data_IF_279501340413
#
_entry.id   IF_279501340413
#
_cell.length_a   1.000
_cell.length_b   1.000
_cell.length_c   1.000
_cell.angle_alpha   90.00
_cell.angle_beta   90.00
_cell.angle_gamma   90.00
#
_symmetry.space_group_name_H-M   'P 1'
#
loop_
_entity.id
_entity.type
_entity.pdbx_description
1 polymer ?
#
# COMPACT_ATOMS: atom_id res chain seq x y z
N UNK A 1 8.34 -52.00 -26.66
CA UNK A 1 8.57 -50.32 -27.06
C UNK A 1 7.81 -50.07 -25.44
N UNK A 2 9.21 -49.09 -25.08
CA UNK A 2 8.53 -48.51 -23.43
C UNK A 2 7.99 -47.22 -23.83
N UNK A 3 7.00 -46.80 -23.18
CA UNK A 3 6.20 -45.47 -23.57
C UNK A 3 7.04 -44.57 -22.22
N UNK A 4 7.75 -43.51 -22.47
CA UNK A 4 8.34 -43.03 -21.06
C UNK A 4 7.06 -41.99 -20.63
N UNK A 5 6.96 -42.41 -19.21
CA UNK A 5 5.97 -41.43 -17.98
C UNK A 5 7.12 -40.13 -18.55
N UNK A 6 6.09 -39.04 -18.90
CA UNK A 6 6.09 -37.59 -18.60
C UNK A 6 5.51 -37.63 -16.88
N UNK A 7 6.51 -37.00 -16.09
CA UNK A 7 6.78 -36.67 -14.92
C UNK A 7 6.05 -34.83 -14.96
N UNK A 8 4.87 -34.45 -15.44
CA UNK A 8 4.35 -33.33 -15.33
C UNK A 8 4.93 -32.30 -13.92
N UNK A 9 6.04 -31.25 -14.05
CA UNK A 9 6.17 -30.95 -12.81
C UNK A 9 5.24 -29.37 -12.79
N UNK A 10 4.44 -29.85 -12.22
CA UNK A 10 3.56 -28.90 -11.76
C UNK A 10 4.11 -28.15 -11.47
N UNK A 11 4.39 -26.64 -11.43
CA UNK A 11 4.98 -25.14 -11.33
C UNK A 11 3.27 -24.80 -10.28
N UNK A 12 3.24 -24.97 -8.98
CA UNK A 12 2.13 -24.08 -8.38
C UNK A 12 2.75 -23.01 -8.45
N UNK A 13 1.86 -21.81 -9.37
CA UNK A 13 2.40 -20.01 -8.68
C UNK A 13 2.30 -20.25 -7.33
N UNK A 14 3.13 -19.05 -6.67
CA UNK A 14 2.94 -18.84 -5.44
C UNK A 14 1.77 -18.57 -5.10
N UNK A 15 0.90 -19.04 -4.09
CA UNK A 15 -0.59 -18.91 -3.78
C UNK A 15 -0.43 -17.09 -3.56
N UNK A 16 -1.47 -16.34 -4.45
CA UNK A 16 -1.13 -15.14 -3.84
C UNK A 16 -2.23 -15.02 -2.20
N UNK A 17 -1.02 -14.93 -1.28
CA UNK A 17 -1.74 -15.01 0.14
C UNK A 17 -2.80 -13.82 0.28
N UNK A 18 -3.88 -14.58 0.30
CA UNK A 18 -5.52 -13.30 0.43
C UNK A 18 -5.55 -13.05 1.94
N UNK A 19 -5.53 -12.44 2.74
CA UNK A 19 -6.12 -12.53 4.07
C UNK A 19 -7.42 -11.07 4.62
N UNK A 20 -8.36 -11.84 5.37
CA UNK A 20 -9.25 -11.14 5.93
C UNK A 20 -8.46 -9.53 6.32
N UNK A 21 -9.07 -8.94 5.62
CA UNK A 21 -8.52 -7.64 6.29
C UNK A 21 -10.18 -6.60 6.86
N UNK A 22 -10.03 -6.05 7.92
CA UNK A 22 -10.66 -5.31 8.74
C UNK A 22 -10.93 -4.93 9.82
N UNK A 23 -11.48 -4.18 10.77
CA UNK A 23 -11.40 -3.72 12.29
C UNK A 23 -11.31 -4.79 13.28
N UNK A 24 -11.94 -6.17 13.27
CA UNK A 24 -11.64 -7.29 13.94
C UNK A 24 -10.72 -7.64 14.01
N UNK A 25 -10.15 -7.96 12.35
CA UNK A 25 -9.03 -8.48 12.06
C UNK A 25 -7.56 -7.55 12.96
N UNK A 26 -7.85 -6.74 12.48
CA UNK A 26 -6.76 -5.71 12.99
C UNK A 26 -6.31 -5.14 14.65
N UNK A 27 -7.38 -5.63 15.27
CA UNK A 27 -7.40 -5.86 16.55
C UNK A 27 -7.16 -7.12 17.12
N UNK A 28 -7.91 -7.97 16.58
CA UNK A 28 -7.80 -9.51 17.25
C UNK A 28 -6.88 -10.62 16.43
N UNK A 29 -7.06 -10.12 15.19
CA UNK A 29 -6.20 -11.13 14.42
C UNK A 29 -4.62 -11.42 14.83
N UNK A 30 -4.08 -12.73 14.12
CA UNK A 30 -2.61 -12.90 13.59
C UNK A 30 -2.38 -13.06 12.48
N UNK A 31 -2.71 -12.54 11.74
CA UNK A 31 -2.74 -12.86 10.26
C UNK A 31 -1.65 -11.81 9.53
N UNK A 32 -0.90 -11.53 8.52
CA UNK A 32 -0.73 -10.57 8.12
C UNK A 32 -0.84 -9.60 7.55
N UNK A 33 -2.14 -9.15 7.75
CA UNK A 33 -2.90 -7.99 8.17
C UNK A 33 -3.49 -7.44 9.74
N UNK A 34 -3.13 -7.85 10.93
CA UNK A 34 -3.42 -7.72 12.06
C UNK A 34 -2.45 -6.60 12.18
N UNK A 35 -2.99 -6.02 13.39
CA UNK A 35 -2.09 -4.78 14.35
C UNK A 35 -0.59 -5.81 14.62
N UNK A 36 -1.22 -7.37 15.08
CA UNK A 36 0.17 -7.46 15.82
C UNK A 36 1.41 -8.11 15.04
N UNK A 37 1.07 -8.46 13.66
CA UNK A 37 1.93 -8.84 12.44
C UNK A 37 2.70 -7.08 12.22
N UNK A 38 1.54 -6.37 11.98
CA UNK A 38 2.89 -4.65 11.36
C UNK A 38 3.13 -4.61 12.58
N UNK A 39 3.38 -4.59 13.91
CA UNK A 39 4.05 -3.99 15.02
C UNK A 39 5.12 -5.16 15.18
N UNK A 40 4.88 -6.91 14.77
CA UNK A 40 5.87 -7.76 15.25
C UNK A 40 6.73 -8.39 14.18
N UNK A 41 5.95 -8.39 13.41
CA UNK A 41 6.66 -8.81 12.03
C UNK A 41 7.30 -8.27 11.67
N UNK A 42 7.98 -9.61 10.45
CA UNK A 42 9.36 -9.14 9.46
C UNK A 42 9.13 -9.07 7.94
N UNK A 43 8.04 -9.97 7.37
CA UNK A 43 7.80 -9.63 6.06
C UNK A 43 6.90 -8.52 5.88
N UNK A 44 6.54 -8.44 4.33
CA UNK A 44 5.61 -7.19 4.20
C UNK A 44 4.06 -7.73 4.25
N UNK A 45 3.72 -6.84 5.26
CA UNK A 45 3.38 -5.08 5.59
C UNK A 45 3.70 -4.86 6.71
N UNK A 46 4.70 -5.59 7.32
CA UNK A 46 5.47 -4.92 8.95
C UNK A 46 6.11 -3.68 9.02
N UNK A 47 5.54 -3.57 9.63
CA UNK A 47 6.61 -1.77 10.45
C UNK A 47 7.98 -2.17 10.26
N UNK A 48 8.12 -3.13 10.54
CA UNK A 48 9.82 -3.55 10.15
C UNK A 48 10.40 -3.29 8.84
N UNK A 49 9.36 -4.03 7.83
CA UNK A 49 9.91 -3.62 6.28
C UNK A 49 9.32 -2.18 5.70
N UNK A 50 8.46 -1.43 6.26
CA UNK A 50 8.09 -0.21 6.09
C UNK A 50 9.42 1.00 5.88
N UNK A 51 9.85 0.52 7.36
CA UNK A 51 11.30 1.45 7.69
C UNK A 51 12.41 1.03 6.85
N UNK A 52 12.29 -0.03 7.00
CA UNK A 52 14.13 -0.75 6.78
C UNK A 52 14.23 -1.30 5.35
N UNK A 53 12.71 -1.59 4.52
CA UNK A 53 12.55 -2.28 3.14
C UNK A 53 13.66 -1.57 2.01
N UNK A 54 13.17 -1.68 0.79
CA UNK A 54 13.62 -1.31 -0.72
C UNK A 54 12.71 -1.51 -1.26
N UNK A 55 11.81 -1.99 -1.07
CA UNK A 55 11.03 -2.74 -2.35
C UNK A 55 9.42 -2.11 -1.70
N UNK A 56 8.75 -1.65 -3.09
CA UNK A 56 6.90 -1.85 -2.69
C UNK A 56 6.52 -2.16 -1.58
N UNK A 57 6.45 -0.83 -0.69
CA UNK A 57 5.40 -1.00 0.83
C UNK A 57 6.69 -0.49 1.40
N UNK A 58 7.92 0.15 1.16
CA UNK A 58 8.51 0.69 2.12
C UNK A 58 8.88 2.26 1.85
N UNK A 59 9.32 2.88 2.93
CA UNK A 59 9.31 4.55 2.68
C UNK A 59 10.77 4.48 1.61
N UNK A 60 11.79 3.93 1.84
CA UNK A 60 12.52 4.21 0.66
C UNK A 60 11.95 3.97 -0.66
N UNK A 61 11.05 2.77 -0.81
CA UNK A 61 10.58 2.59 -2.21
C UNK A 61 9.74 3.84 -2.39
N UNK A 62 8.57 4.11 -1.39
CA UNK A 62 7.87 5.69 -1.65
C UNK A 62 8.20 6.70 -2.27
N UNK A 63 9.69 7.05 -1.60
CA UNK A 63 10.28 8.67 -2.15
C UNK A 63 11.27 8.18 -3.24
N UNK A 64 11.59 6.93 -3.98
CA UNK A 64 12.59 6.65 -4.67
C UNK A 64 12.08 5.92 -6.12
N UNK A 65 11.36 5.11 -5.80
CA UNK A 65 10.47 3.99 -6.68
C UNK A 65 9.38 4.92 -7.95
N UNK A 66 9.70 4.41 -8.89
CA UNK A 66 8.64 5.17 -10.08
C UNK A 66 7.16 3.56 -10.15
N UNK A 67 7.24 2.59 -9.63
CA UNK A 67 5.85 1.43 -9.90
C UNK A 67 4.80 2.33 -8.47
N UNK A 68 3.76 1.57 -8.89
CA UNK A 68 3.00 1.12 -7.67
C UNK A 68 3.15 1.17 -6.46
N UNK A 69 2.93 2.17 -5.56
CA UNK A 69 3.27 2.54 -4.33
C UNK A 69 4.28 3.18 -4.02
N UNK A 70 5.14 4.00 -5.03
CA UNK A 70 6.00 5.21 -4.96
C UNK A 70 5.13 6.78 -5.08
N UNK A 71 5.55 7.51 -4.57
CA UNK A 71 5.09 8.89 -4.40
C UNK A 71 5.02 9.15 -6.53
N UNK A 72 6.15 8.85 -6.71
CA UNK A 72 6.15 8.90 -8.44
C UNK A 72 5.06 8.79 -8.92
N UNK A 73 4.48 7.39 -8.61
CA UNK A 73 2.68 6.70 -9.30
C UNK A 73 2.16 7.17 -8.67
N UNK A 74 1.92 7.87 -7.81
CA UNK A 74 0.96 8.72 -6.69
C UNK A 74 0.50 9.92 -7.69
N UNK A 75 1.56 10.31 -7.44
CA UNK A 75 1.07 12.02 -8.70
C UNK A 75 1.22 11.89 -9.83
N UNK A 76 1.64 10.68 -10.64
CA UNK A 76 1.61 10.96 -12.21
C UNK A 76 1.08 9.86 -13.08
N UNK A 77 0.28 9.00 -12.61
CA UNK A 77 -0.09 7.75 -12.95
C UNK A 77 -1.53 7.81 -13.24
N UNK A 78 -2.25 7.23 -13.92
CA UNK A 78 -4.03 7.06 -14.16
C UNK A 78 -4.27 6.07 -13.32
N UNK A 79 -3.54 4.69 -13.24
CA UNK A 79 -3.63 3.77 -12.42
C UNK A 79 -4.34 3.57 -11.34
N UNK A 80 -5.00 2.62 -10.75
CA UNK A 80 -5.43 1.97 -9.77
C UNK A 80 -4.15 2.48 -8.41
N UNK A 81 -4.24 3.27 -7.43
CA UNK A 81 -3.17 3.64 -6.97
C UNK A 81 -2.67 4.79 -7.13
N UNK A 82 -2.72 5.79 -7.72
CA UNK A 82 -2.68 7.12 -8.04
C UNK A 82 -3.76 8.02 -7.95
N UNK A 83 -3.28 9.05 -7.46
CA UNK A 83 -4.22 10.48 -7.16
C UNK A 83 -5.51 10.74 -8.30
N UNK A 84 -5.24 10.29 -9.58
CA UNK A 84 -6.00 10.60 -10.73
C UNK A 84 -6.80 9.61 -10.69
N UNK A 85 -6.77 8.30 -10.13
CA UNK A 85 -7.85 7.06 -9.82
C UNK A 85 -8.38 7.31 -8.80
N UNK A 86 -7.89 8.06 -7.92
CA UNK A 86 -8.48 7.85 -6.94
C UNK A 86 -9.68 8.53 -6.82
N UNK A 87 -9.30 10.00 -7.59
CA UNK A 87 -10.30 10.71 -8.01
C UNK A 87 -11.94 10.87 -8.70
N UNK A 88 -11.19 10.14 -10.05
CA UNK A 88 -12.02 10.27 -11.34
C UNK A 88 -12.36 8.85 -11.56
N UNK A 89 -11.81 7.18 -11.04
CA UNK A 89 -12.47 6.09 -11.36
C UNK A 89 -13.54 5.77 -10.04
N UNK A 90 -14.28 4.63 -10.97
CA UNK A 90 -15.10 3.86 -10.20
C UNK A 90 -14.72 2.37 -10.04
N UNK A 91 -13.58 1.88 -10.46
CA UNK A 91 -13.10 0.66 -9.41
C UNK A 91 -12.30 0.75 -8.58
N UNK A 92 -11.90 -0.48 -7.68
CA UNK A 92 -11.24 -0.71 -6.81
C UNK A 92 -10.11 0.25 -7.02
N UNK A 93 -9.67 0.61 -5.77
CA UNK A 93 -8.69 2.15 -5.37
C UNK A 93 -9.22 3.47 -5.50
N UNK A 94 -10.35 3.91 -6.01
CA UNK A 94 -11.06 4.82 -6.16
C UNK A 94 -11.59 5.68 -5.08
N UNK A 95 -12.22 6.57 -4.99
CA UNK A 95 -12.95 7.18 -4.02
C UNK A 95 -14.81 6.51 -3.89
N UNK A 96 -14.89 6.73 -5.51
CA UNK A 96 -16.11 5.93 -5.66
C UNK A 96 -16.11 5.01 -5.35
N UNK A 97 -15.19 3.80 -5.28
CA UNK A 97 -15.47 2.24 -4.90
C UNK A 97 -15.39 2.05 -3.75
N UNK A 98 -14.59 3.03 -2.88
CA UNK A 98 -14.10 3.14 -1.25
C UNK A 98 -15.82 3.48 -0.54
N UNK A 99 -16.17 4.56 -1.61
CA UNK A 99 -17.19 4.67 -0.73
C UNK A 99 -18.83 4.06 -0.85
N UNK A 100 -18.81 3.15 -2.24
CA UNK A 100 -20.19 2.80 -2.33
C UNK A 100 -19.67 1.03 -3.20
N UNK A 101 -18.59 0.35 -3.21
CA UNK A 101 -17.99 -0.78 -3.09
C UNK A 101 -18.45 -1.77 -2.09
N UNK A 102 -17.85 -2.82 -2.91
CA UNK A 102 -18.13 -3.95 -2.35
C UNK A 102 -16.95 -4.94 -1.80
N UNK A 103 -15.79 -4.61 -1.39
CA UNK A 103 -14.50 -5.73 -1.51
C UNK A 103 -13.43 -4.73 -0.43
N UNK A 104 -12.28 -5.69 -0.65
CA UNK A 104 -11.05 -5.09 0.07
C UNK A 104 -10.65 -3.63 -0.04
N UNK A 105 -10.93 -3.21 -0.96
CA UNK A 105 -10.68 -1.34 -1.43
C UNK A 105 -11.96 -0.59 -1.20
N UNK A 106 -12.97 -1.24 -0.44
CA UNK A 106 -14.15 -0.37 -0.21
C UNK A 106 -13.97 -0.43 1.49
N UNK A 107 -15.11 0.63 2.13
CA UNK A 107 -15.52 1.05 3.64
C UNK A 107 -16.18 0.29 3.33
N UNK A 108 -17.02 -0.79 3.60
CA UNK A 108 -18.02 -1.80 3.71
C UNK A 108 -16.96 -3.12 3.43
N UNK A 109 -16.05 -3.61 2.67
CA UNK A 109 -14.78 -4.49 2.99
C UNK A 109 -14.18 -4.58 4.58
N UNK A 110 -13.87 -3.25 4.30
CA UNK A 110 -13.01 -2.94 5.76
C UNK A 110 -13.96 -3.37 7.13
N UNK A 111 -15.32 -2.75 6.99
CA UNK A 111 -15.96 -2.76 7.89
C UNK A 111 -16.30 -4.48 8.40
N UNK A 112 -16.24 -5.69 7.42
CA UNK A 112 -16.60 -6.83 7.56
C UNK A 112 -15.90 -7.69 7.03
N UNK A 113 -14.34 -7.16 7.13
CA UNK A 113 -13.37 -8.28 6.73
C UNK A 113 -12.82 -8.93 5.60
N UNK A 114 -13.31 -8.28 4.38
CA UNK A 114 -13.10 -8.61 3.03
C UNK A 114 -11.74 -9.17 2.94
N UNK A 115 -11.51 -9.85 1.87
CA UNK A 115 -10.21 -10.86 1.67
C UNK A 115 -9.46 -9.51 0.70
N UNK A 116 -8.01 -9.42 1.30
CA UNK A 116 -7.16 -8.27 0.43
C UNK A 116 -5.92 -9.34 0.12
N UNK A 117 -5.71 -8.87 -1.18
CA UNK A 117 -4.68 -9.68 -1.79
C UNK A 117 -3.42 -8.46 -0.93
N UNK A 118 -2.04 -9.08 -1.07
CA UNK A 118 -0.76 -8.24 -1.01
C UNK A 118 -0.59 -6.90 -2.16
N UNK A 119 -1.34 -6.89 -3.54
CA UNK A 119 -1.34 -5.68 -4.11
C UNK A 119 -2.10 -4.89 -3.81
N UNK A 120 -3.66 -4.85 -3.40
CA UNK A 120 -4.35 -4.58 -2.47
C UNK A 120 -4.01 -3.69 -1.06
N UNK A 121 -3.57 -4.12 -0.25
CA UNK A 121 -2.80 -4.01 0.78
C UNK A 121 -1.57 -2.82 0.29
N UNK A 122 -0.97 -2.42 -0.59
CA UNK A 122 -0.08 -1.83 -1.54
C UNK A 122 -1.11 -0.47 -1.62
N UNK A 123 -2.23 -0.50 -2.12
CA UNK A 123 -2.93 0.35 -2.78
C UNK A 123 -3.44 1.34 -1.29
N UNK A 124 -4.28 0.64 0.21
CA UNK A 124 -4.31 0.59 0.84
C UNK A 124 -3.35 1.20 2.00
N UNK A 125 -2.01 1.01 1.92
CA UNK A 125 -0.79 1.91 2.23
C UNK A 125 -0.93 2.75 1.58
N UNK A 126 -0.56 3.48 0.39
CA UNK A 126 -0.68 4.53 -0.13
C UNK A 126 -1.93 5.31 -0.08
N UNK A 127 -2.87 4.97 -0.08
CA UNK A 127 -4.66 5.66 0.57
C UNK A 127 -4.03 6.22 2.25
N UNK A 128 -3.21 5.75 2.76
CA UNK A 128 -3.35 6.08 4.08
C UNK A 128 -2.22 7.16 4.46
N UNK A 129 -1.22 7.18 3.49
CA UNK A 129 -0.20 7.70 3.40
C UNK A 129 -0.44 8.96 2.97
N UNK A 130 -1.09 8.81 1.55
CA UNK A 130 -1.78 10.26 1.35
C UNK A 130 -3.06 10.99 1.92
N UNK A 131 -2.85 10.21 2.98
CA UNK A 131 -4.48 10.62 3.81
C UNK A 131 -5.89 11.21 3.40
N UNK A 132 -6.31 10.07 2.35
CA UNK A 132 -7.13 9.36 1.61
C UNK A 132 -8.15 9.07 2.11
N UNK A 133 -8.12 7.93 2.91
CA UNK A 133 -8.72 7.37 3.68
C UNK A 133 -8.20 7.31 5.35
N UNK A 134 -8.92 7.65 6.32
CA UNK A 134 -8.15 7.20 8.02
C UNK A 134 -9.38 6.17 8.16
N UNK A 135 -8.36 4.93 8.67
CA UNK A 135 -8.87 4.25 9.07
C UNK A 135 -7.56 3.39 10.09
N UNK A 136 -7.64 2.68 10.95
CA UNK A 136 -6.95 2.30 12.36
C UNK A 136 -5.62 1.99 11.33
N UNK A 137 -5.06 1.13 10.62
CA UNK A 137 -4.09 0.87 10.04
C UNK A 137 -2.95 2.19 10.06
N UNK A 138 -3.82 3.33 9.44
CA UNK A 138 -3.31 4.39 8.53
C UNK A 138 -2.70 5.06 9.95
N UNK A 139 -3.09 5.11 11.13
CA UNK A 139 -2.15 5.59 12.41
C UNK A 139 -0.99 5.33 12.36
N UNK A 140 -0.39 4.35 12.54
CA UNK A 140 0.84 3.73 12.70
C UNK A 140 1.91 3.73 11.55
N UNK A 141 1.03 3.51 10.48
CA UNK A 141 2.23 3.76 9.10
C UNK A 141 2.26 5.12 9.20
N UNK A 142 1.60 6.28 9.41
CA UNK A 142 1.67 7.56 9.57
C UNK A 142 2.52 7.82 10.48
N UNK A 143 2.39 7.36 11.53
CA UNK A 143 3.50 7.72 12.65
C UNK A 143 4.45 7.33 12.30
N UNK A 144 4.45 6.31 11.63
CA UNK A 144 6.59 5.97 11.42
C UNK A 144 6.90 6.69 10.51
N UNK A 145 6.34 6.92 9.53
CA UNK A 145 6.32 7.76 8.07
C UNK A 145 6.94 9.25 8.83
N UNK A 146 5.96 10.01 9.35
CA UNK A 146 5.94 11.03 10.36
C UNK A 146 7.33 11.39 10.72
N UNK A 147 7.88 9.98 11.81
CA UNK A 147 9.09 9.66 12.57
C UNK A 147 10.15 9.94 11.55
N UNK A 148 9.81 9.04 10.40
CA UNK A 148 11.54 8.93 9.62
C UNK A 148 11.49 10.52 8.90
N UNK A 149 10.49 11.12 8.03
CA UNK A 149 10.52 12.28 7.96
C UNK A 149 11.42 13.43 8.42
N UNK A 150 11.25 13.26 9.60
CA UNK A 150 11.49 14.16 10.91
C UNK A 150 13.07 13.79 11.39
N UNK A 151 13.41 12.91 11.00
CA UNK A 151 15.08 11.98 10.96
C UNK A 151 15.82 12.62 9.52
N UNK A 152 15.06 11.70 8.53
CA UNK A 152 15.63 11.94 7.35
C UNK A 152 15.94 13.70 6.70
N UNK A 153 17.01 14.39 6.51
CA UNK A 153 17.21 15.49 5.95
C UNK A 153 17.78 15.57 4.09
N UNK A 154 17.58 14.39 3.39
CA UNK A 154 17.58 14.02 2.57
C UNK A 154 16.67 15.27 1.68
N UNK A 155 17.45 15.87 0.55
CA UNK A 155 16.84 16.18 -0.32
C UNK A 155 16.55 15.53 -1.39
N UNK A 156 15.49 15.84 -2.79
CA UNK A 156 14.74 14.97 -3.36
C UNK A 156 14.71 16.33 -4.61
N UNK A 157 15.47 15.89 -5.69
CA UNK A 157 15.15 16.38 -6.85
C UNK A 157 14.63 15.22 -7.61
N UNK A 158 13.33 15.22 -7.50
CA UNK A 158 11.83 14.89 -7.90
C UNK A 158 11.84 14.69 -9.13
N UNK A 159 11.95 14.04 -10.63
CA UNK A 159 11.91 14.50 -11.36
C UNK A 159 10.59 14.47 -12.10
N UNK A 160 10.26 15.83 -12.29
CA UNK A 160 8.65 16.68 -13.08
C UNK A 160 7.91 18.07 -11.96
N UNK A 161 8.50 17.94 -10.83
CA UNK A 161 8.09 18.70 -10.19
C UNK A 161 9.26 19.76 -9.42
N UNK A 162 10.11 20.75 -9.96
CA UNK A 162 11.51 21.35 -9.34
C UNK A 162 10.87 22.14 -7.70
N UNK A 163 9.84 22.26 -7.46
CA UNK A 163 9.28 22.68 -5.79
C UNK A 163 8.96 21.95 -5.25
N UNK A 164 9.61 20.53 -5.29
CA UNK A 164 9.83 19.86 -4.51
C UNK A 164 11.34 19.28 -3.86
N UNK A 165 11.04 19.55 -2.93
CA UNK A 165 12.77 19.79 -2.35
C UNK A 165 13.28 18.65 -1.26
N UNK A 166 12.37 18.41 -0.32
CA UNK A 166 12.69 17.26 0.42
C UNK A 166 11.51 16.00 0.22
N UNK A 167 11.94 15.00 0.97
CA UNK A 167 11.08 13.82 1.17
C UNK A 167 9.40 14.27 1.89
N UNK A 168 9.53 15.40 2.58
CA UNK A 168 8.77 15.72 3.67
C UNK A 168 7.84 16.41 2.82
N UNK A 169 8.70 17.60 1.24
CA UNK A 169 7.13 18.22 0.52
C UNK A 169 6.92 17.28 -0.34
N UNK A 170 7.53 16.21 -0.75
CA UNK A 170 6.69 15.34 -1.09
C UNK A 170 5.84 14.54 -0.77
N UNK A 171 5.90 14.22 0.69
CA UNK A 171 4.59 13.84 1.41
C UNK A 171 3.34 14.89 1.36
N UNK A 172 3.99 15.97 1.16
CA UNK A 172 2.84 17.30 1.61
C UNK A 172 1.87 17.02 0.48
N UNK A 173 3.11 17.03 -0.84
CA UNK A 173 2.00 17.03 -2.37
C UNK A 173 1.41 15.70 -2.30
N UNK A 174 2.06 14.74 -1.88
CA UNK A 174 1.07 13.39 -2.06
C UNK A 174 -0.73 13.98 -1.23
N UNK A 175 0.03 14.44 -0.32
CA UNK A 175 -1.66 14.59 0.53
C UNK A 175 -2.28 15.31 0.51
N UNK A 176 -1.95 16.61 -0.43
CA UNK A 176 -2.63 17.68 -1.07
C UNK A 176 -3.51 17.47 -2.61
N UNK A 177 -3.01 15.59 -2.94
CA UNK A 177 -3.54 15.53 -4.21
C UNK A 177 -4.62 14.84 -3.81
N UNK A 178 -5.54 14.79 -3.00
CA UNK A 178 -6.83 13.67 -2.43
C UNK A 178 -8.17 14.57 -2.87
N UNK A 179 -8.48 15.30 -2.38
CA UNK A 179 -9.68 16.60 -3.09
C UNK A 179 -10.22 15.59 -4.52
#
# INVERSE_FOLDING_TARGET
MLVPAFILALTVAPAQETASWGQHEWDNGTGFLSRQYFENGRGYPSGHLFENGIKAGSIRYLVSGDGRGSAHFWLNSRDPGSAFFWRNGRDPGSRHYWDNGRGCLSELGWRLGAACSSADTLILQTLCIAKAIDIPPCRPINARLDDWLSRETGDVIYPGDLSIHSYADLVVRMRGNVA
#
